data_IF_728248031450
#
_entry.id   IF_728248031450
#
_cell.length_a   1.000
_cell.length_b   1.000
_cell.length_c   1.000
_cell.angle_alpha   90.00
_cell.angle_beta   90.00
_cell.angle_gamma   90.00
#
_symmetry.space_group_name_H-M   'P 1'
#
loop_
_entity.id
_entity.type
_entity.pdbx_description
1 polymer ?
#
# COMPACT_ATOMS: atom_id res chain seq x y z
N UNK A 1 10.85 -8.13 8.85
CA UNK A 1 9.31 -7.31 8.42
C UNK A 1 8.83 -6.35 9.26
N UNK A 2 7.48 -5.48 8.58
CA UNK A 2 6.68 -4.53 8.95
C UNK A 2 5.76 -4.93 10.56
N UNK A 3 5.47 -5.98 10.31
CA UNK A 3 4.44 -6.51 11.52
C UNK A 3 5.38 -6.30 12.71
N UNK A 4 7.22 -7.59 12.23
CA UNK A 4 7.25 -7.10 13.44
C UNK A 4 8.09 -6.14 14.65
N UNK A 5 7.59 -4.87 13.93
CA UNK A 5 7.98 -3.85 14.77
C UNK A 5 6.56 -2.77 14.63
N UNK A 6 5.17 -3.21 14.25
CA UNK A 6 4.31 -2.83 14.93
C UNK A 6 4.06 -2.81 16.39
N UNK A 7 4.41 -3.99 17.24
CA UNK A 7 4.46 -4.20 18.39
C UNK A 7 5.64 -4.75 18.97
N UNK A 8 5.84 -4.17 20.24
CA UNK A 8 6.91 -4.50 21.23
C UNK A 8 6.91 -5.87 21.22
N UNK A 9 8.24 -6.20 20.47
CA UNK A 9 8.57 -7.53 20.56
C UNK A 9 9.64 -8.41 21.57
N UNK A 10 10.75 -7.38 21.74
CA UNK A 10 11.83 -7.72 22.69
C UNK A 10 12.12 -6.91 23.20
N UNK A 11 11.41 -5.75 23.56
CA UNK A 11 11.47 -4.72 24.24
C UNK A 11 11.21 -4.63 25.81
N UNK A 12 10.34 -5.22 26.12
CA UNK A 12 9.98 -5.79 27.49
C UNK A 12 10.76 -6.82 27.64
N UNK A 13 11.00 -7.83 26.91
CA UNK A 13 12.37 -9.07 27.75
C UNK A 13 13.51 -7.85 27.79
N UNK A 14 14.09 -7.12 27.10
CA UNK A 14 15.23 -6.08 27.29
C UNK A 14 15.09 -5.26 28.68
N UNK A 15 14.14 -4.96 29.03
CA UNK A 15 13.17 -3.92 29.94
C UNK A 15 13.07 -5.28 31.12
N UNK A 16 12.93 -6.33 31.09
CA UNK A 16 13.11 -7.62 32.43
C UNK A 16 14.18 -7.73 32.57
N UNK A 17 15.13 -7.85 31.64
CA UNK A 17 16.55 -8.16 31.64
C UNK A 17 17.48 -6.72 33.01
N UNK A 18 16.70 -5.79 31.77
CA UNK A 18 17.59 -4.51 32.73
C UNK A 18 17.47 -3.92 33.86
N UNK A 19 16.11 -4.17 33.91
CA UNK A 19 15.48 -4.54 35.67
C UNK A 19 16.40 -5.28 36.51
N UNK A 20 16.51 -6.50 35.99
CA UNK A 20 16.98 -8.08 36.82
C UNK A 20 18.46 -7.69 37.10
N UNK A 21 19.11 -7.38 36.04
CA UNK A 21 20.72 -6.96 35.79
C UNK A 21 21.15 -5.58 36.87
N UNK A 22 20.14 -4.73 36.86
CA UNK A 22 20.91 -3.10 37.09
C UNK A 22 22.03 -2.53 35.87
N UNK A 23 22.33 -3.21 34.46
CA UNK A 23 22.75 -3.16 33.69
C UNK A 23 22.71 -2.81 32.17
N UNK A 24 22.91 -2.32 31.35
CA UNK A 24 22.35 -1.97 29.87
C UNK A 24 22.58 -3.21 29.28
N UNK A 25 21.43 -3.53 28.62
CA UNK A 25 21.52 -4.89 27.88
C UNK A 25 21.25 -4.43 26.27
N UNK A 26 21.63 -5.59 25.66
CA UNK A 26 21.89 -5.53 24.26
C UNK A 26 21.07 -7.03 23.54
N UNK A 27 20.36 -6.77 22.55
CA UNK A 27 19.55 -8.34 22.42
C UNK A 27 19.98 -8.05 20.69
N UNK A 28 20.54 -9.07 20.37
CA UNK A 28 20.50 -8.70 18.29
C UNK A 28 19.86 -10.54 18.17
N UNK A 29 19.07 -11.06 17.38
CA UNK A 29 19.30 -11.96 16.34
C UNK A 29 20.16 -12.08 15.77
N UNK A 30 20.42 -13.04 15.53
CA UNK A 30 21.42 -13.99 14.02
C UNK A 30 19.88 -13.97 12.90
N UNK A 31 20.43 -14.53 11.96
CA UNK A 31 19.42 -14.94 10.76
C UNK A 31 18.44 -16.11 10.97
N UNK A 32 19.14 -16.96 11.44
CA UNK A 32 18.46 -18.37 12.13
C UNK A 32 17.17 -18.05 13.07
N UNK A 33 17.77 -17.15 13.97
CA UNK A 33 16.90 -16.88 15.37
C UNK A 33 15.67 -16.14 14.35
N UNK A 34 16.21 -14.89 13.94
CA UNK A 34 15.38 -13.96 12.77
C UNK A 34 14.13 -15.04 12.12
N UNK A 35 14.55 -16.07 11.44
CA UNK A 35 13.59 -17.21 10.57
C UNK A 35 12.82 -17.76 11.92
N UNK A 36 13.28 -18.12 12.65
CA UNK A 36 12.23 -19.04 13.69
C UNK A 36 11.69 -17.84 15.02
N UNK A 37 12.13 -17.04 15.52
CA UNK A 37 11.38 -16.17 16.03
C UNK A 37 10.33 -15.40 15.79
N UNK A 38 10.72 -14.49 14.91
CA UNK A 38 10.32 -13.54 14.15
C UNK A 38 8.86 -13.92 13.35
N UNK A 39 7.72 -13.20 13.60
CA UNK A 39 6.84 -13.25 12.43
C UNK A 39 7.01 -13.38 10.95
N UNK A 40 5.69 -14.31 10.54
CA UNK A 40 5.47 -14.41 8.90
C UNK A 40 4.58 -13.96 8.35
N UNK A 41 4.77 -14.16 6.77
CA UNK A 41 3.25 -14.02 6.45
C UNK A 41 2.56 -14.97 6.75
N UNK A 42 1.48 -14.86 6.50
CA UNK A 42 0.10 -16.11 7.10
C UNK A 42 0.30 -16.78 5.72
N UNK A 43 0.00 -18.11 6.00
CA UNK A 43 -0.40 -18.88 4.92
C UNK A 43 -1.47 -18.62 4.64
N UNK A 44 -2.26 -19.05 3.29
CA UNK A 44 -3.47 -18.85 3.01
C UNK A 44 -4.05 -20.01 2.39
N UNK A 45 -5.12 -21.14 2.99
CA UNK A 45 -5.81 -22.10 2.22
C UNK A 45 -6.71 -21.73 1.33
N UNK A 46 -6.94 -21.60 0.13
CA UNK A 46 -8.01 -21.12 -0.51
C UNK A 46 -8.52 -22.48 -1.09
N UNK A 47 -10.24 -22.20 -1.43
CA UNK A 47 -10.60 -22.80 -2.65
C UNK A 47 -11.58 -21.49 -3.18
N UNK A 48 -11.28 -21.66 -4.70
CA UNK A 48 -11.33 -20.80 -5.54
C UNK A 48 -12.42 -21.78 -6.69
N UNK A 49 -13.70 -21.10 -7.00
CA UNK A 49 -14.14 -21.51 -8.11
C UNK A 49 -14.75 -20.17 -8.92
N UNK A 50 -14.57 -19.94 -10.03
CA UNK A 50 -14.77 -19.14 -10.89
C UNK A 50 -15.41 -19.45 -12.71
N UNK A 51 -16.44 -19.06 -12.93
CA UNK A 51 -16.79 -19.19 -13.97
C UNK A 51 -17.33 -18.26 -14.92
N UNK A 52 -16.70 -18.82 -16.43
CA UNK A 52 -16.67 -17.87 -17.96
C UNK A 52 -17.46 -18.54 -18.53
N UNK A 53 -18.50 -17.61 -19.61
CA UNK A 53 -19.61 -18.04 -20.75
C UNK A 53 -18.52 -18.47 -21.54
N UNK A 54 -19.33 -18.85 -22.55
CA UNK A 54 -18.54 -19.55 -24.08
C UNK A 54 -17.52 -18.38 -24.66
N UNK A 55 -17.60 -17.93 -24.35
CA UNK A 55 -17.08 -16.21 -24.94
C UNK A 55 -15.81 -15.86 -24.52
N UNK A 56 -16.01 -16.51 -22.86
CA UNK A 56 -14.84 -16.10 -21.91
C UNK A 56 -15.31 -14.91 -20.92
N UNK A 57 -16.31 -14.53 -21.14
CA UNK A 57 -16.53 -13.54 -19.89
C UNK A 57 -17.30 -14.07 -18.84
N UNK A 58 -16.35 -13.58 -17.56
CA UNK A 58 -16.47 -13.77 -15.95
C UNK A 58 -18.38 -13.91 -15.86
N UNK A 59 -18.90 -14.76 -15.47
CA UNK A 59 -20.08 -14.87 -14.60
C UNK A 59 -19.85 -15.45 -13.74
N UNK A 60 -19.20 -15.42 -12.62
CA UNK A 60 -19.10 -15.64 -11.08
C UNK A 60 -17.83 -16.05 -10.39
N UNK A 61 -17.42 -15.80 -9.03
CA UNK A 61 -16.79 -16.52 -8.51
C UNK A 61 -17.43 -16.68 -7.26
N UNK A 62 -16.78 -18.05 -6.68
CA UNK A 62 -16.98 -18.22 -5.83
C UNK A 62 -15.88 -18.86 -4.46
N UNK A 63 -15.47 -18.17 -3.34
CA UNK A 63 -14.25 -18.08 -2.96
C UNK A 63 -14.32 -18.57 -1.56
N UNK A 64 -13.53 -19.07 -0.74
CA UNK A 64 -13.44 -19.63 0.56
C UNK A 64 -11.56 -19.52 0.89
N UNK A 65 -11.68 -18.80 2.04
CA UNK A 65 -10.07 -18.58 2.01
C UNK A 65 -9.63 -19.13 3.70
N UNK A 66 -8.80 -19.64 4.56
CA UNK A 66 -8.46 -19.97 5.47
C UNK A 66 -6.93 -19.10 6.17
N UNK A 67 -7.31 -18.27 7.26
CA UNK A 67 -5.69 -17.60 7.12
C UNK A 67 -4.98 -18.42 8.50
N UNK A 68 -3.65 -18.82 8.29
CA UNK A 68 -3.21 -19.66 9.91
C UNK A 68 -2.29 -18.21 10.18
N UNK A 69 -2.94 -17.64 10.96
CA UNK A 69 -2.11 -16.76 11.94
C UNK A 69 -1.20 -17.31 13.14
N UNK A 70 -1.13 -18.62 12.84
CA UNK A 70 -0.20 -19.17 14.20
C UNK A 70 -1.37 -19.03 15.96
N UNK A 71 -0.80 -18.90 16.97
CA UNK A 71 -1.29 -18.88 17.85
C UNK A 71 -1.48 -17.51 18.72
N UNK A 72 -1.94 -16.54 17.76
CA UNK A 72 -2.32 -15.17 18.39
C UNK A 72 -2.77 -14.57 17.24
N UNK A 73 -3.96 -13.34 17.83
CA UNK A 73 -4.80 -12.86 16.50
C UNK A 73 -4.35 -11.47 16.12
N UNK A 74 -3.13 -11.08 16.30
CA UNK A 74 -3.00 -9.52 15.87
C UNK A 74 -3.11 -9.55 14.38
N UNK A 75 -3.91 -8.16 14.55
CA UNK A 75 -3.99 -8.14 12.96
C UNK A 75 -4.83 -9.53 12.12
N UNK A 76 -5.40 -9.93 12.71
CA UNK A 76 -5.76 -11.14 11.63
C UNK A 76 -7.33 -11.18 11.19
N UNK A 77 -7.88 -10.10 11.57
CA UNK A 77 -9.01 -10.11 11.11
C UNK A 77 -8.69 -9.19 9.88
N UNK A 78 -8.41 -8.39 10.26
CA UNK A 78 -7.99 -7.07 8.98
C UNK A 78 -7.38 -8.05 7.68
N UNK A 79 -6.32 -8.87 7.74
CA UNK A 79 -5.76 -9.59 6.52
C UNK A 79 -6.90 -10.60 6.12
N UNK A 80 -7.69 -11.30 7.39
CA UNK A 80 -8.75 -12.06 6.59
C UNK A 80 -9.66 -11.15 5.76
N UNK A 81 -10.17 -10.02 5.98
CA UNK A 81 -10.71 -9.26 4.98
C UNK A 81 -9.90 -9.23 3.83
N UNK A 82 -8.69 -8.49 3.81
CA UNK A 82 -8.27 -8.45 2.36
C UNK A 82 -8.12 -9.20 1.34
N UNK A 83 -8.17 -10.59 1.76
CA UNK A 83 -8.59 -11.97 1.10
C UNK A 83 -9.98 -11.47 0.02
N UNK A 84 -10.58 -11.20 0.60
CA UNK A 84 -12.14 -10.91 0.07
C UNK A 84 -11.94 -9.35 -1.08
N UNK A 85 -11.28 -8.65 -0.24
CA UNK A 85 -11.40 -7.13 -0.82
C UNK A 85 -10.65 -7.13 -2.80
N UNK A 86 -9.29 -8.26 -2.61
CA UNK A 86 -8.67 -8.30 -3.48
C UNK A 86 -9.24 -9.24 -4.71
N UNK A 87 -9.79 -10.16 -3.99
CA UNK A 87 -9.56 -12.10 -5.34
C UNK A 87 -10.52 -11.04 -6.43
N UNK A 88 -9.53 -11.35 -7.03
CA UNK A 88 -10.37 -10.88 -8.56
C UNK A 88 -10.19 -9.06 -8.77
N UNK A 89 -10.16 -8.59 -7.74
CA UNK A 89 -10.39 -7.14 -8.26
C UNK A 89 -10.35 -6.51 -9.65
N UNK A 90 -8.75 -6.55 -10.25
CA UNK A 90 -8.75 -6.23 -11.69
C UNK A 90 -9.82 -6.72 -12.40
N UNK A 91 -10.89 -7.03 -12.28
CA UNK A 91 -11.77 -7.89 -12.90
C UNK A 91 -13.47 -7.54 -12.93
N UNK A 92 -14.26 -7.37 -13.79
CA UNK A 92 -15.74 -7.38 -13.87
C UNK A 92 -16.10 -8.68 -13.48
N UNK A 93 -16.37 -9.07 -12.01
CA UNK A 93 -17.51 -10.50 -11.56
C UNK A 93 -18.44 -9.92 -11.28
N UNK A 94 -19.95 -9.96 -11.99
CA UNK A 94 -21.20 -9.89 -11.50
C UNK A 94 -21.43 -10.50 -9.57
N UNK A 95 -21.41 -11.59 -9.54
CA UNK A 95 -21.68 -12.55 -9.33
C UNK A 95 -20.73 -13.41 -8.00
N UNK A 96 -20.55 -12.46 -7.03
CA UNK A 96 -19.42 -13.05 -6.05
C UNK A 96 -20.18 -13.52 -4.66
N UNK A 97 -19.62 -14.52 -4.29
CA UNK A 97 -20.10 -15.11 -3.01
C UNK A 97 -18.30 -15.85 -2.37
N UNK A 98 -18.33 -15.22 -1.35
CA UNK A 98 -16.93 -16.35 -0.33
C UNK A 98 -17.46 -16.01 1.02
N UNK A 99 -16.35 -16.74 1.84
CA UNK A 99 -16.14 -16.10 3.37
C UNK A 99 -14.57 -16.59 3.60
N UNK A 100 -14.36 -15.63 4.44
CA UNK A 100 -12.96 -15.97 5.42
C UNK A 100 -12.81 -16.14 6.65
N UNK A 101 -11.80 -17.48 7.40
CA UNK A 101 -12.18 -17.29 8.42
C UNK A 101 -10.74 -17.26 9.18
N UNK A 102 -10.00 -16.84 10.20
CA UNK A 102 -8.63 -16.88 10.87
C UNK A 102 -8.66 -18.42 11.40
N UNK A 103 -7.68 -18.91 11.38
CA UNK A 103 -7.29 -20.00 11.95
C UNK A 103 -6.35 -20.22 13.30
N UNK A 104 -6.84 -20.61 14.37
CA UNK A 104 -5.28 -20.31 15.28
C UNK A 104 -4.63 -22.24 15.09
N UNK A 105 -3.74 -21.82 14.96
CA UNK A 105 -2.96 -23.22 14.43
C UNK A 105 -1.42 -23.08 15.74
N UNK A 106 -0.77 -24.26 16.12
CA UNK A 106 0.61 -24.26 16.62
C UNK A 106 1.56 -24.11 15.45
N UNK A 107 1.66 -22.93 14.31
CA UNK A 107 2.28 -22.30 13.26
C UNK A 107 3.27 -21.64 14.12
N UNK A 108 4.20 -20.65 13.44
CA UNK A 108 4.93 -19.58 14.11
C UNK A 108 3.81 -18.62 13.77
N UNK A 109 4.10 -17.94 14.54
CA UNK A 109 2.76 -16.30 14.56
C UNK A 109 2.92 -15.61 13.32
N UNK A 110 2.10 -14.96 12.90
CA UNK A 110 1.72 -14.61 11.72
C UNK A 110 1.79 -13.24 12.08
N UNK A 111 1.70 -12.13 11.44
CA UNK A 111 1.47 -10.32 10.94
C UNK A 111 1.73 -9.91 9.97
N UNK A 112 1.72 -8.49 10.09
CA UNK A 112 1.52 -7.43 8.58
C UNK A 112 2.77 -8.08 8.23
N UNK A 113 2.81 -8.49 6.87
CA UNK A 113 4.08 -8.44 5.89
C UNK A 113 3.50 -7.82 4.63
N UNK A 114 4.39 -7.16 4.03
CA UNK A 114 4.09 -6.23 3.14
C UNK A 114 3.72 -6.69 1.97
N UNK A 115 1.64 -5.82 1.54
CA UNK A 115 1.05 -6.24 0.66
C UNK A 115 -0.11 -6.82 1.26
N UNK A 116 0.06 -7.31 2.69
CA UNK A 116 -0.83 -7.43 3.79
C UNK A 116 -1.98 -8.59 3.16
N UNK A 117 -2.28 -9.51 2.94
CA UNK A 117 -2.57 -10.70 2.13
C UNK A 117 -2.69 -10.55 0.62
N UNK A 118 -2.72 -9.12 0.24
CA UNK A 118 -2.74 -9.03 -1.26
C UNK A 118 -1.52 -10.41 -2.53
N UNK A 119 -0.64 -10.36 -1.93
CA UNK A 119 -0.10 -11.24 -2.51
C UNK A 119 -0.57 -13.07 -2.58
N UNK A 120 -0.97 -13.43 -1.69
CA UNK A 120 -1.46 -14.55 -1.17
C UNK A 120 -3.13 -14.49 -2.39
N UNK A 121 -3.44 -13.88 -2.11
CA UNK A 121 -5.09 -13.54 -2.74
C UNK A 121 -4.82 -13.31 -4.53
N UNK A 122 -3.95 -12.64 -4.72
CA UNK A 122 -3.44 -12.03 -6.28
C UNK A 122 -2.73 -13.78 -6.91
N UNK A 123 -2.23 -14.11 -5.66
CA UNK A 123 -1.63 -15.70 -6.16
C UNK A 123 -2.52 -16.65 -6.76
N UNK A 124 -3.41 -16.96 -5.99
CA UNK A 124 -4.53 -17.56 -5.90
C UNK A 124 -5.47 -17.56 -7.18
N UNK A 125 -6.06 -16.32 -7.00
CA UNK A 125 -6.90 -15.58 -8.35
C UNK A 125 -6.56 -15.11 -10.17
N UNK A 126 -5.63 -15.18 -9.49
CA UNK A 126 -4.57 -14.87 -11.17
C UNK A 126 -3.88 -16.43 -11.90
N UNK A 127 -3.90 -17.12 -10.71
CA UNK A 127 -3.74 -18.71 -11.40
C UNK A 127 -5.03 -19.38 -11.57
N UNK A 128 -6.02 -19.05 -10.80
CA UNK A 128 -7.63 -19.33 -11.26
C UNK A 128 -7.81 -18.75 -12.33
N UNK A 129 -7.55 -17.63 -13.09
CA UNK A 129 -7.38 -16.91 -14.40
C UNK A 129 -6.78 -17.88 -15.52
N UNK A 130 -5.78 -17.90 -15.37
CA UNK A 130 -5.18 -18.64 -16.16
C UNK A 130 -5.43 -20.22 -16.55
N UNK A 131 -5.82 -20.95 -15.47
CA UNK A 131 -6.45 -22.42 -15.74
C UNK A 131 -8.03 -21.66 -16.18
N UNK A 132 -8.34 -20.82 -15.96
CA UNK A 132 -9.83 -20.61 -17.28
C UNK A 132 -9.67 -20.26 -18.47
N UNK A 133 -8.88 -19.14 -18.29
CA UNK A 133 -8.38 -19.10 -20.06
C UNK A 133 -7.90 -20.06 -21.20
N UNK A 134 -7.09 -21.23 -20.19
CA UNK A 134 -6.38 -22.43 -20.81
C UNK A 134 -7.85 -23.34 -21.12
N UNK A 135 -8.77 -23.07 -20.53
CA UNK A 135 -9.43 -23.93 -20.17
C UNK A 135 -10.66 -23.86 -21.37
N UNK A 136 -10.89 -22.37 -21.64
CA UNK A 136 -11.99 -21.76 -22.48
C UNK A 136 -10.86 -21.59 -23.99
N UNK A 137 -10.15 -21.72 -23.98
CA UNK A 137 -8.94 -21.66 -25.24
C UNK A 137 -8.46 -20.44 -25.56
N UNK A 138 -8.47 -19.50 -24.83
CA UNK A 138 -8.11 -18.04 -24.56
C UNK A 138 -6.64 -17.89 -24.53
N UNK A 139 -6.02 -16.82 -25.09
CA UNK A 139 -4.60 -16.61 -24.71
C UNK A 139 -4.78 -15.96 -23.05
N UNK A 140 -3.88 -15.99 -22.21
CA UNK A 140 -3.97 -15.13 -20.77
C UNK A 140 -4.16 -13.81 -20.78
N UNK A 141 -3.34 -12.94 -21.45
CA UNK A 141 -3.43 -11.74 -21.40
C UNK A 141 -4.74 -11.62 -22.42
N UNK A 142 -5.18 -11.75 -23.29
CA UNK A 142 -6.55 -11.59 -24.02
C UNK A 142 -7.91 -12.26 -23.56
N UNK A 143 -8.01 -13.10 -22.29
CA UNK A 143 -8.96 -13.50 -21.27
C UNK A 143 -8.98 -12.31 -20.49
N UNK A 144 -7.37 -11.80 -19.53
CA UNK A 144 -7.51 -10.45 -18.78
C UNK A 144 -8.17 -9.23 -19.16
N UNK A 145 -7.83 -9.43 -20.83
CA UNK A 145 -8.02 -7.27 -21.43
C UNK A 145 -9.55 -7.77 -21.54
N UNK A 146 -10.39 -8.98 -21.83
CA UNK A 146 -12.12 -8.97 -21.93
C UNK A 146 -12.24 -9.11 -20.73
N UNK A 147 -12.23 -8.88 -19.94
CA UNK A 147 -12.75 -8.91 -18.05
C UNK A 147 -12.85 -8.02 -17.25
N UNK A 148 -11.54 -7.02 -17.76
CA UNK A 148 -10.96 -6.09 -17.26
C UNK A 148 -12.67 -4.88 -16.39
N UNK A 149 -12.10 -4.95 -15.21
CA UNK A 149 -12.99 -3.45 -15.27
C UNK A 149 -12.76 -2.24 -16.00
N UNK A 150 -14.06 -1.69 -16.01
CA UNK A 150 -14.54 -0.60 -17.17
C UNK A 150 -14.92 0.28 -16.47
N UNK A 151 -14.75 2.01 -16.81
CA UNK A 151 -15.21 3.32 -16.35
C UNK A 151 -16.76 2.94 -16.05
N UNK A 152 -17.28 3.30 -14.83
CA UNK A 152 -18.35 2.86 -14.25
C UNK A 152 -18.47 1.32 -13.17
N UNK A 153 -17.79 0.73 -13.97
CA UNK A 153 -17.76 -0.79 -12.56
C UNK A 153 -17.34 -0.23 -11.29
N UNK A 154 -17.48 -1.67 -10.30
CA UNK A 154 -16.86 -1.58 -9.32
C UNK A 154 -15.80 -2.35 -8.27
N UNK A 155 -15.40 -2.50 -7.83
CA UNK A 155 -14.73 -3.40 -6.79
C UNK A 155 -15.30 -4.11 -6.34
N UNK A 156 -15.07 -5.57 -5.85
CA UNK A 156 -15.57 -6.43 -4.91
C UNK A 156 -16.13 -5.81 -3.55
N UNK A 157 -15.66 -4.90 -3.11
CA UNK A 157 -16.11 -4.06 -2.33
C UNK A 157 -17.36 -3.06 -2.60
N UNK A 158 -18.07 -3.36 -3.70
CA UNK A 158 -19.15 -1.96 -3.64
C UNK A 158 -18.54 -0.48 -4.57
N UNK A 159 -16.83 -0.07 -3.75
CA UNK A 159 -16.25 1.05 -4.35
C UNK A 159 -15.75 0.96 -5.72
N UNK A 160 -16.16 1.99 -6.10
CA UNK A 160 -15.67 2.27 -7.73
C UNK A 160 -14.47 3.11 -7.37
N UNK A 161 -13.54 2.75 -7.94
CA UNK A 161 -11.81 3.93 -8.73
C UNK A 161 -12.12 4.80 -9.22
N UNK A 162 -11.11 5.69 -8.83
CA UNK A 162 -10.89 7.24 -9.22
C UNK A 162 -10.71 6.75 -10.60
N UNK A 163 -10.03 5.87 -11.12
CA UNK A 163 -9.39 6.22 -12.25
C UNK A 163 -8.90 4.56 -12.57
N UNK A 164 -8.80 3.97 -14.46
CA UNK A 164 -9.37 2.67 -14.89
C UNK A 164 -8.12 2.53 -15.57
N UNK A 165 -6.88 2.61 -15.34
CA UNK A 165 -5.93 3.07 -16.25
C UNK A 165 -5.46 0.78 -16.91
N UNK A 166 -6.32 -0.01 -16.20
CA UNK A 166 -5.47 -1.25 -16.73
C UNK A 166 -5.53 -1.29 -18.39
N UNK A 167 -6.61 -0.95 -18.96
CA UNK A 167 -6.63 -0.92 -20.40
C UNK A 167 -5.65 -0.66 -21.27
N UNK A 168 -5.25 0.85 -20.69
CA UNK A 168 -3.78 1.60 -21.23
C UNK A 168 -2.42 0.73 -20.89
N UNK A 169 -2.68 0.14 -19.53
CA UNK A 169 -1.21 -0.80 -19.43
C UNK A 169 -1.06 -1.32 -20.32
N UNK A 170 -2.22 -2.48 -20.03
CA UNK A 170 -2.05 -3.91 -21.09
C UNK A 170 -1.60 -3.84 -22.10
N UNK A 171 -2.46 -2.69 -23.03
CA UNK A 171 -2.22 -1.83 -24.84
C UNK A 171 -0.62 -1.71 -24.60
N UNK A 172 -0.07 -1.27 -23.23
CA UNK A 172 1.69 -0.84 -23.01
C UNK A 172 2.43 -2.41 -23.26
N UNK A 173 1.63 -2.83 -22.20
CA UNK A 173 2.61 -4.23 -21.91
C UNK A 173 2.56 -5.40 -23.32
N UNK A 174 1.47 -5.55 -23.95
CA UNK A 174 1.72 -6.25 -25.42
C UNK A 174 2.40 -6.57 -26.24
N UNK A 175 2.95 -5.65 -26.76
CA UNK A 175 3.98 -6.16 -27.38
C UNK A 175 5.17 -6.64 -26.80
N UNK A 176 5.66 -6.86 -25.48
CA UNK A 176 6.79 -7.63 -24.89
C UNK A 176 6.00 -8.18 -24.55
N UNK A 177 4.96 -8.81 -24.07
CA UNK A 177 4.15 -10.10 -23.81
C UNK A 177 4.73 -11.22 -25.24
N UNK A 178 3.74 -10.54 -26.15
CA UNK A 178 4.27 -11.25 -27.88
C UNK A 178 5.73 -11.36 -27.74
N UNK A 179 6.53 -10.44 -27.73
CA UNK A 179 8.01 -11.08 -28.19
C UNK A 179 8.38 -12.22 -26.75
N UNK A 180 8.25 -11.64 -25.43
CA UNK A 180 8.71 -12.86 -24.89
C UNK A 180 7.83 -13.93 -24.95
N UNK A 181 6.80 -14.12 -25.17
CA UNK A 181 6.18 -15.69 -26.15
C UNK A 181 6.97 -16.40 -27.10
N UNK A 182 7.34 -15.26 -28.30
CA UNK A 182 8.25 -15.65 -29.49
C UNK A 182 9.96 -16.22 -29.08
N UNK A 183 10.41 -15.49 -28.14
CA UNK A 183 11.30 -15.83 -27.08
C UNK A 183 11.71 -16.97 -26.52
N UNK A 184 10.64 -17.45 -25.76
CA UNK A 184 10.41 -18.70 -24.70
C UNK A 184 10.03 -19.72 -25.59
N UNK A 185 9.09 -19.55 -26.73
CA UNK A 185 9.07 -21.03 -27.68
C UNK A 185 10.56 -21.12 -28.57
N UNK A 186 11.10 -20.14 -28.78
CA UNK A 186 12.78 -20.44 -29.62
C UNK A 186 13.56 -20.82 -29.01
N UNK A 187 13.22 -20.88 -27.58
CA UNK A 187 14.96 -21.53 -26.31
C UNK A 187 14.36 -22.20 -25.60
N UNK A 188 13.58 -22.99 -25.88
CA UNK A 188 12.66 -24.13 -25.08
C UNK A 188 13.57 -25.37 -25.75
N UNK A 189 13.89 -25.73 -25.09
CA UNK A 189 14.51 -27.36 -25.20
C UNK A 189 13.72 -28.57 -24.73
N UNK A 190 14.11 -30.02 -24.95
CA UNK A 190 13.73 -30.89 -24.53
C UNK A 190 13.86 -30.77 -22.87
N UNK A 191 15.41 -29.80 -22.34
CA UNK A 191 16.00 -29.88 -20.88
C UNK A 191 15.68 -29.02 -20.22
N UNK A 192 15.37 -27.70 -20.86
CA UNK A 192 15.11 -26.43 -20.56
C UNK A 192 13.49 -25.70 -21.15
N UNK A 193 12.73 -25.94 -20.60
CA UNK A 193 11.20 -24.80 -20.72
C UNK A 193 11.51 -24.04 -20.33
N UNK A 194 10.86 -22.78 -21.16
CA UNK A 194 10.65 -21.20 -21.37
C UNK A 194 9.45 -21.13 -21.13
N UNK A 195 8.81 -20.70 -20.19
CA UNK A 195 7.75 -19.98 -20.24
C UNK A 195 7.30 -18.44 -19.76
N UNK A 196 6.19 -17.71 -20.76
CA UNK A 196 5.64 -16.51 -20.06
C UNK A 196 4.67 -16.31 -19.08
N UNK A 197 4.50 -15.41 -17.87
CA UNK A 197 3.25 -15.72 -17.42
C UNK A 197 2.67 -14.10 -17.41
N UNK A 198 1.30 -13.64 -16.88
CA UNK A 198 1.17 -12.33 -17.30
C UNK A 198 0.10 -12.21 -16.04
N UNK A 199 0.50 -10.74 -14.74
CA UNK A 199 -0.65 -11.12 -14.22
C UNK A 199 -1.04 -9.76 -13.60
N UNK A 200 -2.16 -9.17 -12.91
CA UNK A 200 -2.86 -8.21 -13.03
C UNK A 200 -3.17 -8.20 -11.33
N UNK A 201 -3.14 -6.69 -10.51
CA UNK A 201 -3.31 -6.14 -9.46
C UNK A 201 -3.70 -4.86 -9.07
N UNK A 202 -4.56 -4.60 -8.07
CA UNK A 202 -5.35 -3.50 -7.69
C UNK A 202 -4.97 -3.53 -6.30
N UNK A 203 -4.43 -2.29 -5.77
CA UNK A 203 -3.99 -2.09 -4.19
C UNK A 203 -4.49 -1.01 -3.71
N UNK A 204 -4.51 -0.77 -2.39
CA UNK A 204 -5.02 0.28 -2.07
C UNK A 204 -3.80 1.26 -1.07
N UNK A 205 -3.79 2.47 -0.59
CA UNK A 205 -3.58 3.21 -0.04
C UNK A 205 -4.10 4.02 1.32
N UNK A 206 -3.76 4.26 2.38
CA UNK A 206 -4.61 4.38 3.67
C UNK A 206 -5.22 3.40 4.38
N UNK A 207 -5.27 3.55 5.18
CA UNK A 207 -5.93 2.07 6.34
C UNK A 207 -7.58 2.27 5.86
N UNK A 208 -8.62 1.24 6.67
CA UNK A 208 -9.35 1.05 6.39
C UNK A 208 -10.68 1.98 6.57
N UNK A 209 -11.56 2.78 5.93
CA UNK A 209 -12.51 3.76 6.44
C UNK A 209 -11.77 5.25 6.49
N UNK A 210 -11.91 5.90 7.67
CA UNK A 210 -12.14 7.86 7.96
C UNK A 210 -10.26 7.68 8.43
N UNK A 211 -9.16 8.09 7.26
CA UNK A 211 -8.20 8.64 7.50
C UNK A 211 -7.29 9.85 7.36
N UNK A 212 -6.87 10.26 8.56
CA UNK A 212 -6.45 11.43 8.40
C UNK A 212 -5.01 11.77 9.22
N UNK A 213 -4.05 12.99 8.68
CA UNK A 213 -2.81 13.04 9.40
C UNK A 213 -2.25 14.42 9.60
N UNK A 214 -1.29 14.67 10.24
CA UNK A 214 -0.87 15.73 10.37
C UNK A 214 0.35 16.29 10.44
N UNK A 215 0.88 17.28 9.94
CA UNK A 215 2.62 17.61 9.78
C UNK A 215 2.43 18.89 10.34
N UNK A 216 3.96 19.40 11.04
CA UNK A 216 4.04 20.60 10.75
C UNK A 216 5.14 21.14 10.02
N UNK A 217 5.67 22.38 9.72
CA UNK A 217 6.63 22.84 9.15
C UNK A 217 6.97 24.82 9.70
N UNK A 218 7.96 24.57 10.18
CA UNK A 218 9.47 25.55 10.69
C UNK A 218 9.98 26.02 9.49
N UNK A 219 9.89 27.67 9.56
CA UNK A 219 10.68 28.27 8.85
C UNK A 219 12.31 28.43 9.92
N UNK A 220 13.44 28.46 10.04
CA UNK A 220 14.91 28.63 10.04
C UNK A 220 15.48 29.63 9.15
N UNK A 221 16.38 30.51 9.67
CA UNK A 221 17.48 31.26 9.47
C UNK A 221 18.39 30.22 8.21
N UNK A 222 18.02 28.86 8.85
CA UNK A 222 18.82 27.78 8.04
C UNK A 222 18.61 26.94 6.92
N UNK A 223 17.18 27.33 6.83
CA UNK A 223 16.14 26.38 5.98
C UNK A 223 14.85 26.16 7.02
N UNK A 224 14.29 24.77 6.54
CA UNK A 224 13.05 24.32 7.52
C UNK A 224 13.28 23.22 8.49
N UNK A 225 12.75 22.80 9.21
CA UNK A 225 12.20 21.78 10.35
C UNK A 225 10.42 21.19 10.26
N UNK A 226 10.55 20.02 9.46
CA UNK A 226 9.47 19.50 9.44
C UNK A 226 9.16 18.48 10.87
N UNK A 227 8.18 18.46 10.99
CA UNK A 227 7.49 17.96 12.26
C UNK A 227 6.08 16.93 11.55
N UNK A 228 6.60 15.81 12.03
CA UNK A 228 5.70 14.54 11.84
C UNK A 228 5.84 13.43 12.53
N UNK A 229 5.42 12.36 13.10
CA UNK A 229 5.02 10.99 13.23
C UNK A 229 5.30 10.25 12.34
N UNK A 230 5.98 10.37 10.83
CA UNK A 230 6.34 9.18 9.97
C UNK A 230 6.75 8.39 10.03
N UNK A 231 6.93 6.90 10.77
CA UNK A 231 7.77 6.10 10.91
C UNK A 231 8.92 5.52 10.04
N UNK A 232 10.04 5.80 10.32
CA UNK A 232 10.75 4.34 9.54
C UNK A 232 10.88 3.58 10.25
N UNK A 233 10.64 2.45 9.20
CA UNK A 233 10.89 0.74 9.75
C UNK A 233 12.04 0.08 9.07
N UNK A 234 12.56 0.98 8.45
CA UNK A 234 13.85 0.68 7.67
C UNK A 234 13.20 0.44 5.98
N UNK A 235 12.04 1.30 5.88
CA UNK A 235 11.63 1.17 4.67
C UNK A 235 11.81 2.78 3.65
N UNK A 236 12.82 3.42 4.40
CA UNK A 236 13.10 4.78 3.63
C UNK A 236 12.44 5.87 4.09
N UNK A 237 11.84 5.94 4.99
CA UNK A 237 10.45 6.88 5.34
C UNK A 237 10.76 8.14 5.93
N UNK A 238 12.02 8.34 6.41
CA UNK A 238 12.48 9.52 6.44
C UNK A 238 12.96 10.10 4.78
N UNK A 239 13.13 9.55 4.31
CA UNK A 239 13.71 10.38 3.09
C UNK A 239 12.94 11.16 2.01
N UNK A 240 11.41 9.85 2.09
CA UNK A 240 10.09 10.14 1.96
C UNK A 240 9.90 11.63 2.35
N UNK A 241 9.62 11.88 3.86
CA UNK A 241 9.19 12.70 4.35
C UNK A 241 10.15 14.44 3.70
N UNK A 242 11.57 14.32 3.57
CA UNK A 242 12.19 15.48 3.21
C UNK A 242 12.50 15.50 1.72
N UNK A 243 12.41 14.28 0.60
CA UNK A 243 11.96 14.49 -0.48
C UNK A 243 10.24 15.15 -0.71
N UNK A 244 9.22 14.93 -0.35
CA UNK A 244 8.29 15.72 -0.43
C UNK A 244 7.83 17.36 -0.22
N UNK A 245 8.85 17.20 1.13
CA UNK A 245 9.00 18.36 1.43
C UNK A 245 9.72 19.65 0.38
N UNK A 246 11.18 18.99 -0.17
CA UNK A 246 11.89 19.32 -1.15
C UNK A 246 11.26 20.00 -2.42
N UNK A 247 9.95 18.65 -2.90
CA UNK A 247 9.29 19.06 -3.98
C UNK A 247 8.51 20.02 -3.56
N UNK A 248 7.75 20.12 -2.62
CA UNK A 248 6.64 21.18 -2.14
C UNK A 248 7.04 22.34 -1.84
N UNK A 249 8.44 22.88 -1.49
CA UNK A 249 9.32 23.73 -1.33
C UNK A 249 10.24 24.23 -2.54
N UNK A 250 10.25 23.55 -3.43
CA UNK A 250 11.02 24.03 -4.83
C UNK A 250 11.29 25.58 -4.84
N UNK A 251 10.14 26.06 -5.36
CA UNK A 251 10.50 27.89 -5.26
C UNK A 251 11.12 28.53 -4.47
N UNK A 252 11.69 27.85 -3.17
CA UNK A 252 13.06 28.37 -2.29
C UNK A 252 13.38 27.73 -2.55
N UNK A 253 14.05 27.05 -3.62
CA UNK A 253 15.58 26.55 -3.60
C UNK A 253 16.51 25.99 -2.80
N UNK A 254 15.70 25.44 -2.15
CA UNK A 254 16.17 25.03 -1.04
C UNK A 254 17.20 23.56 -1.17
N UNK A 255 17.98 23.39 -0.69
CA UNK A 255 18.83 21.80 -0.37
C UNK A 255 18.02 20.34 -0.14
N UNK A 256 18.75 19.76 -0.12
CA UNK A 256 17.78 18.37 0.79
C UNK A 256 18.42 18.50 2.30
N UNK A 257 19.30 19.08 2.61
CA UNK A 257 20.30 19.62 3.85
C UNK A 257 19.78 20.51 4.50
N UNK A 258 19.12 21.22 4.18
CA UNK A 258 17.86 22.40 4.71
C UNK A 258 16.77 21.74 5.09
N UNK A 259 16.63 20.86 5.07
CA UNK A 259 15.47 20.30 6.07
C UNK A 259 15.60 19.83 6.41
N UNK A 260 15.14 19.63 7.85
CA UNK A 260 15.71 18.92 9.08
C UNK A 260 14.30 18.16 9.01
N UNK A 261 14.67 17.04 9.88
CA UNK A 261 12.97 16.12 10.09
C UNK A 261 13.39 16.31 11.77
N UNK A 262 12.22 16.34 12.53
CA UNK A 262 12.42 15.71 13.61
C UNK A 262 10.68 14.65 14.16
N UNK A 263 10.97 13.44 13.95
CA UNK A 263 9.71 12.60 13.99
C UNK A 263 9.71 11.57 14.79
N UNK A 264 10.57 11.56 15.64
CA UNK A 264 10.74 10.99 17.58
C UNK A 264 10.82 11.51 18.77
N UNK A 265 10.27 12.62 18.72
CA UNK A 265 9.97 13.83 19.72
C UNK A 265 8.45 14.09 19.79
N UNK A 266 7.73 13.55 20.85
CA UNK A 266 6.30 13.34 21.14
C UNK A 266 5.89 14.37 21.50
N UNK A 267 6.28 15.32 22.08
CA UNK A 267 6.77 17.11 22.24
C UNK A 267 6.58 17.70 21.24
N UNK A 268 6.80 17.62 20.32
CA UNK A 268 7.14 18.43 19.01
C UNK A 268 6.26 17.82 18.21
N UNK A 269 6.28 16.60 17.68
CA UNK A 269 6.01 16.06 16.37
C UNK A 269 4.20 15.72 16.59
N UNK A 270 3.77 16.26 15.35
CA UNK A 270 2.20 15.78 15.52
C UNK A 270 1.73 14.52 15.27
N UNK A 271 0.46 13.86 15.87
CA UNK A 271 0.18 12.46 15.57
C UNK A 271 -0.02 12.58 13.80
N UNK A 272 0.66 12.07 13.15
CA UNK A 272 0.67 11.86 12.05
C UNK A 272 -0.14 10.16 11.16
N UNK A 273 -0.64 9.95 12.92
CA UNK A 273 -1.09 8.31 12.44
C UNK A 273 0.26 6.88 12.10
N UNK A 274 -0.75 6.11 12.08
CA UNK A 274 0.36 4.92 11.66
C UNK A 274 1.13 4.75 10.16
N UNK A 275 2.30 4.24 10.38
CA UNK A 275 2.84 4.13 8.89
C UNK A 275 2.69 2.46 8.56
N UNK A 276 1.43 2.59 7.74
CA UNK A 276 0.94 1.27 7.51
C UNK A 276 0.15 1.23 5.53
N UNK A 277 -0.13 0.68 5.00
CA UNK A 277 -0.32 0.83 3.97
C UNK A 277 -0.43 1.77 2.38
N UNK A 278 0.82 2.12 2.62
CA UNK A 278 1.29 3.11 1.92
C UNK A 278 0.53 4.72 2.05
N UNK A 279 0.35 5.02 3.74
CA UNK A 279 -0.73 5.72 4.09
C UNK A 279 0.28 6.47 4.34
N UNK A 280 1.99 6.40 5.07
CA UNK A 280 2.64 7.77 4.97
C UNK A 280 2.54 8.31 4.16
N UNK A 281 2.91 7.91 2.48
CA UNK A 281 3.44 8.80 1.59
C UNK A 281 1.95 9.23 1.48
N UNK A 282 0.60 8.84 1.35
CA UNK A 282 -0.55 9.53 0.45
C UNK A 282 -1.01 10.59 1.59
N UNK A 283 -1.18 10.27 3.20
CA UNK A 283 -1.98 10.92 4.24
C UNK A 283 -1.00 12.16 4.86
N UNK A 284 0.04 11.21 5.01
CA UNK A 284 1.87 12.63 5.99
C UNK A 284 1.68 13.19 4.48
N UNK A 285 2.08 12.94 3.40
CA UNK A 285 2.53 13.19 2.36
C UNK A 285 1.79 14.80 1.98
N UNK A 286 0.38 14.23 2.16
CA UNK A 286 -0.13 15.55 1.68
C UNK A 286 -0.76 16.03 2.36
N UNK A 287 -0.27 16.07 4.12
CA UNK A 287 -0.17 17.09 5.17
C UNK A 287 1.05 17.50 5.07
N UNK A 288 2.18 17.20 4.56
CA UNK A 288 3.10 18.18 4.61
C UNK A 288 3.43 19.02 3.38
N UNK A 289 2.79 18.53 2.32
CA UNK A 289 2.39 19.65 1.22
C UNK A 289 1.48 20.82 1.71
N UNK A 290 0.39 20.18 2.81
CA UNK A 290 -0.28 21.43 3.00
C UNK A 290 0.21 22.66 4.26
N UNK A 291 1.44 22.03 4.71
CA UNK A 291 2.35 22.78 5.58
C UNK A 291 3.06 23.51 4.76
N UNK A 292 3.73 23.46 4.11
CA UNK A 292 4.29 24.00 2.94
C UNK A 292 3.81 24.96 1.90
N UNK A 293 2.39 24.82 1.60
CA UNK A 293 1.56 26.02 0.43
C UNK A 293 1.61 26.88 1.43
N UNK A 294 0.95 26.47 2.87
CA UNK A 294 0.66 27.61 4.10
C UNK A 294 1.72 28.40 4.17
N UNK A 295 2.93 28.01 4.18
CA UNK A 295 4.56 28.51 4.51
C UNK A 295 4.41 29.39 3.28
N UNK A 296 4.66 28.67 2.06
CA UNK A 296 5.08 29.44 0.99
C UNK A 296 3.69 30.82 0.58
N UNK A 297 2.82 30.97 0.86
CA UNK A 297 1.42 31.67 0.50
C UNK A 297 1.76 32.81 1.47
N UNK A 298 2.22 32.41 2.52
CA UNK A 298 2.76 33.33 4.21
C UNK A 298 4.25 34.17 3.53
N UNK A 299 5.07 33.54 2.68
CA UNK A 299 6.50 33.85 2.36
C UNK A 299 5.95 34.81 1.10
N UNK A 300 4.91 34.38 0.29
CA UNK A 300 4.63 35.43 -1.08
C UNK A 300 4.95 36.60 -0.89
N UNK A 301 5.40 37.57 -1.71
CA UNK A 301 5.40 39.06 -1.40
C UNK A 301 4.08 39.45 -3.05
N UNK A 302 3.85 40.50 -2.61
CA UNK A 302 3.01 41.29 -4.05
C UNK A 302 3.76 40.89 -5.53
N UNK A 303 5.10 41.08 -5.42
CA UNK A 303 5.90 41.01 -6.92
C UNK A 303 6.14 39.49 -7.10
N UNK A 304 6.07 38.83 -6.36
CA UNK A 304 6.21 36.77 -6.35
C UNK A 304 6.92 36.68 -5.85
N UNK A 305 8.23 37.33 -5.25
CA UNK A 305 9.29 36.51 -5.05
C UNK A 305 8.84 35.82 -3.67
N UNK A 306 9.52 35.97 -2.32
CA UNK A 306 9.64 35.06 -1.27
C UNK A 306 10.70 36.04 -0.44
N UNK A 307 9.49 36.09 1.31
CA UNK A 307 10.10 36.61 2.04
C UNK A 307 11.33 36.05 2.98
N UNK A 308 12.31 36.23 3.20
CA UNK A 308 13.41 35.56 3.94
C UNK A 308 12.65 35.32 5.38
N UNK A 309 13.32 34.60 6.16
CA UNK A 309 13.15 34.33 7.87
C UNK A 309 13.30 35.67 8.52
N UNK A 310 14.18 36.20 8.25
CA UNK A 310 14.34 37.63 9.28
C UNK A 310 13.50 39.12 8.94
N UNK A 311 12.94 38.77 7.20
CA UNK A 311 11.99 39.74 7.09
C UNK A 311 10.88 39.23 7.59
N UNK A 312 10.45 37.85 7.46
CA UNK A 312 8.84 37.47 8.12
C UNK A 312 9.26 38.08 9.33
N UNK A 313 10.22 37.36 10.49
CA UNK A 313 9.96 38.14 12.03
C UNK A 313 10.09 39.91 12.17
N UNK A 314 10.82 40.56 11.11
CA UNK A 314 10.58 42.11 11.66
C UNK A 314 8.69 42.72 10.70
N UNK A 315 8.28 41.56 9.63
CA UNK A 315 6.74 42.26 9.75
C UNK A 315 6.13 41.70 10.67
N UNK A 316 6.26 40.38 11.47
CA UNK A 316 5.27 39.56 12.78
C UNK A 316 4.76 38.37 12.21
N UNK A 317 5.00 38.09 10.55
CA UNK A 317 4.71 36.82 10.48
C UNK A 317 4.96 35.60 10.74
N UNK A 318 4.16 34.99 11.33
CA UNK A 318 4.90 33.53 11.78
C UNK A 318 5.51 32.78 10.94
N UNK A 319 6.61 32.09 11.55
CA UNK A 319 7.34 31.18 10.93
C UNK A 319 6.91 29.48 10.93
N UNK A 320 5.96 28.79 12.00
CA UNK A 320 4.89 28.13 12.22
C UNK A 320 3.75 27.34 11.45
N UNK A 321 3.93 26.63 10.76
CA UNK A 321 2.71 26.18 10.01
C UNK A 321 2.28 24.77 10.07
N UNK A 322 0.62 24.99 10.26
CA UNK A 322 0.63 23.24 10.92
C UNK A 322 -0.12 22.92 9.49
N UNK A 323 -0.04 21.55 8.88
CA UNK A 323 -0.69 20.77 7.84
C UNK A 323 -1.86 20.07 8.48
N UNK A 324 -2.69 19.89 7.56
CA UNK A 324 -3.52 18.38 8.23
C UNK A 324 -3.95 17.76 6.27
N UNK A 325 -4.20 16.90 6.75
CA UNK A 325 -4.92 15.57 5.68
C UNK A 325 -6.07 14.79 5.70
N UNK A 326 -6.87 15.35 4.99
CA UNK A 326 -8.10 13.91 5.65
C UNK A 326 -8.56 13.29 4.43
N UNK A 327 -8.47 11.84 4.44
CA UNK A 327 -8.55 11.35 3.52
C UNK A 327 -9.87 11.21 2.71
N UNK A 328 -9.73 11.87 1.26
CA UNK A 328 -11.03 12.16 0.64
C UNK A 328 -10.96 11.07 -1.02
N UNK A 329 -11.84 10.88 -1.02
CA UNK A 329 -12.23 9.60 -2.86
C UNK A 329 -12.84 10.67 -3.44
N UNK A 330 -12.12 11.54 -4.54
CA UNK A 330 -12.95 12.10 -5.76
C UNK A 330 -13.58 11.18 -6.73
N UNK A 331 -14.96 10.98 -7.03
CA UNK A 331 -15.84 10.34 -7.50
C UNK A 331 -15.51 10.71 -8.88
N UNK A 332 -15.58 10.43 -9.80
CA UNK A 332 -15.46 10.47 -11.73
C UNK A 332 -15.91 11.53 -12.31
N UNK A 333 -16.82 12.13 -11.00
CA UNK A 333 -17.92 13.65 -11.41
C UNK A 333 -17.21 14.47 -10.37
N UNK A 334 -16.30 14.42 -10.06
CA UNK A 334 -15.35 15.42 -8.99
C UNK A 334 -16.09 15.69 -7.57
N UNK A 335 -17.21 14.83 -7.72
CA UNK A 335 -17.31 15.03 -6.05
C UNK A 335 -16.59 14.49 -4.81
N UNK A 336 -16.58 15.47 -3.98
CA UNK A 336 -15.76 14.55 -2.78
C UNK A 336 -16.66 13.85 -2.11
N UNK A 337 -16.31 12.55 -1.74
CA UNK A 337 -16.71 11.17 -0.63
C UNK A 337 -15.28 11.14 0.15
N UNK A 338 -15.85 10.87 1.42
CA UNK A 338 -15.33 10.50 2.49
C UNK A 338 -15.47 9.26 2.65
N UNK A 339 -13.98 8.51 3.08
CA UNK A 339 -14.02 7.01 2.80
C UNK A 339 -15.09 6.82 4.29
N UNK A 340 -15.37 5.45 4.08
CA UNK A 340 -16.39 5.01 5.29
C UNK A 340 -15.74 3.70 5.49
N UNK A 341 -15.05 2.64 6.16
CA UNK A 341 -14.97 1.67 6.38
C UNK A 341 -15.89 0.90 5.82
N UNK A 342 -15.75 -0.94 5.73
CA UNK A 342 -16.31 -1.31 5.15
C UNK A 342 -17.43 -2.37 6.21
N UNK A 343 -18.07 -2.66 5.67
CA UNK A 343 -19.42 -3.87 6.40
C UNK A 343 -18.52 -4.99 6.40
N UNK A 344 -18.90 -5.83 7.65
CA UNK A 344 -18.41 -7.14 7.53
C UNK A 344 -19.01 -7.99 7.15
N UNK A 345 -20.53 -7.82 7.36
CA UNK A 345 -21.43 -8.84 7.08
C UNK A 345 -21.51 -8.44 5.22
N UNK A 346 -21.80 -7.60 4.53
CA UNK A 346 -22.18 -7.52 3.23
C UNK A 346 -20.80 -7.64 2.61
N UNK A 347 -19.32 -6.88 3.63
CA UNK A 347 -18.19 -7.26 2.53
C UNK A 347 -18.02 -5.74 1.67
N UNK A 348 -19.33 -5.02 1.81
CA UNK A 348 -19.51 -3.50 0.85
C UNK A 348 -18.98 -2.37 1.80
N UNK A 349 -18.25 -1.26 1.02
CA UNK A 349 -18.01 0.02 1.44
C UNK A 349 -17.13 0.94 0.84
N UNK A 350 -16.74 1.65 1.07
CA UNK A 350 -16.13 2.89 0.85
C UNK A 350 -14.47 3.10 1.11
N UNK A 351 -13.91 2.08 1.43
CA UNK A 351 -12.47 1.48 2.56
C UNK A 351 -11.46 2.73 2.33
N UNK A 352 -11.36 3.12 0.93
CA UNK A 352 -10.04 3.46 0.29
C UNK A 352 -9.88 5.08 -0.41
N UNK A 353 -9.04 5.70 -0.39
CA UNK A 353 -8.73 6.88 -0.98
C UNK A 353 -8.47 6.54 -2.42
N UNK A 354 -7.37 5.77 -2.56
CA UNK A 354 -6.39 6.02 -3.56
C UNK A 354 -6.54 4.75 -3.90
N UNK A 355 -6.36 3.94 -5.28
CA UNK A 355 -6.01 2.82 -5.42
C UNK A 355 -4.59 3.25 -6.69
N UNK A 356 -3.73 1.49 -6.41
CA UNK A 356 -2.80 1.41 -7.50
C UNK A 356 -2.97 0.17 -8.10
N UNK A 357 -2.39 0.26 -9.33
CA UNK A 357 -2.84 -0.90 -10.42
C UNK A 357 -1.68 -0.76 -10.77
N UNK A 358 -1.58 -2.63 -10.93
CA UNK A 358 -0.29 -3.28 -11.94
C UNK A 358 -0.74 -4.10 -12.95
N UNK A 359 0.35 -3.98 -14.02
CA UNK A 359 0.31 -5.26 -15.02
C UNK A 359 1.77 -5.55 -14.91
N UNK A 360 2.14 -7.03 -14.82
CA UNK A 360 2.88 -7.60 -14.70
C UNK A 360 3.94 -8.79 -15.86
N UNK A 361 4.61 -8.85 -16.19
CA UNK A 361 5.02 -9.99 -17.05
C UNK A 361 6.54 -10.60 -16.36
N UNK A 362 6.40 -12.14 -16.38
CA UNK A 362 7.39 -12.81 -15.75
C UNK A 362 8.13 -14.03 -16.99
N UNK A 363 9.09 -13.34 -17.43
CA UNK A 363 9.91 -14.96 -17.60
C UNK A 363 10.84 -15.78 -16.90
N UNK A 364 10.32 -17.37 -17.30
CA UNK A 364 10.82 -17.67 -16.37
C UNK A 364 11.37 -19.41 -17.29
N UNK A 365 12.67 -19.57 -16.54
CA UNK A 365 13.46 -21.23 -17.60
C UNK A 365 13.36 -22.09 -16.32
N UNK A 366 12.83 -23.43 -16.58
CA UNK A 366 13.29 -24.48 -15.55
C UNK A 366 13.64 -25.98 -16.60
#
# INVERSE_FOLDING_TARGET
>A
TFGYKVGPTNEHLIGACVIATGRPVYMRLDMKEHIIRTPKRSPFLMKIRVGADENGKLVGLQHYWYVDHGPYSESSQDLTNKGGQFMLAPYKVNNIRGCGSTVFTNHKWCTAFRCYGGPQTYFGGELAIDMLAEKVGMDPLDFREKNLIQPGDTLPSGQRPEVYPLQAMITHIRPFYEEAKKQAAALSTDKIKHGVGVAIGIYNSNDDGPDEANSHIELTKDGVILYNTWEDHGQGADMGCVGTAHEALRPLGLRPDQIKLVCNDTAKAPNSGAAAASRSQVMVGMAIVDSCRKLLDAMRKPDGTYRTYDEMIAEGIPTYYEGYYKATLRNVNGEVQHCTGMDDETGQGYPFANHMFGVFLAEVSV
#
